data_IF_510129348529
#
_entry.id   IF_510129348529
#
_cell.length_a   1.000
_cell.length_b   1.000
_cell.length_c   1.000
_cell.angle_alpha   90.00
_cell.angle_beta   90.00
_cell.angle_gamma   90.00
#
_symmetry.space_group_name_H-M   'P 1'
#
loop_
_entity.id
_entity.type
_entity.pdbx_description
1 polymer ?
#
# COMPACT_ATOMS: atom_id res chain seq x y z
N UNK A 1 21.64 -12.04 2.16
CA UNK A 1 21.29 -12.19 1.11
C UNK A 1 19.27 -12.55 1.37
N UNK A 2 18.77 -12.49 0.57
CA UNK A 2 17.05 -12.63 0.54
C UNK A 2 16.85 -14.58 0.95
N UNK A 3 17.43 -15.29 0.17
CA UNK A 3 17.50 -16.61 0.49
C UNK A 3 17.60 -16.77 2.08
N UNK A 4 18.77 -16.27 2.83
CA UNK A 4 19.15 -16.61 4.07
C UNK A 4 18.03 -15.64 5.04
N UNK A 5 17.61 -14.59 5.17
CA UNK A 5 16.47 -14.01 5.29
C UNK A 5 15.14 -14.76 5.00
N UNK A 6 14.96 -15.40 4.21
CA UNK A 6 13.81 -15.70 3.57
C UNK A 6 13.76 -16.87 4.84
N UNK A 7 14.88 -17.94 4.96
CA UNK A 7 15.30 -19.02 5.78
C UNK A 7 15.01 -18.91 7.06
N UNK A 8 15.42 -17.22 7.86
CA UNK A 8 15.35 -17.30 8.69
C UNK A 8 14.06 -17.01 9.52
N UNK A 9 13.47 -15.98 8.80
CA UNK A 9 12.11 -15.51 8.73
C UNK A 9 10.84 -16.34 8.77
N UNK A 10 11.02 -17.94 8.58
CA UNK A 10 10.41 -19.03 8.16
C UNK A 10 10.66 -19.57 10.10
N UNK A 11 11.73 -19.43 10.17
CA UNK A 11 12.42 -20.52 12.00
C UNK A 11 11.64 -19.21 12.70
N UNK A 12 12.11 -18.18 12.53
CA UNK A 12 11.54 -17.55 13.50
C UNK A 12 10.11 -17.23 13.46
N UNK A 13 9.45 -16.81 12.52
CA UNK A 13 8.18 -17.65 12.73
C UNK A 13 7.67 -18.35 13.52
N UNK A 14 8.11 -19.20 13.11
CA UNK A 14 7.63 -20.78 14.04
C UNK A 14 8.01 -20.92 15.15
N UNK A 15 8.90 -19.77 15.63
CA UNK A 15 9.23 -19.97 17.42
C UNK A 15 8.40 -18.95 18.16
N UNK A 16 8.64 -17.93 17.76
CA UNK A 16 7.79 -16.68 18.01
C UNK A 16 6.37 -15.91 17.26
N UNK A 17 6.30 -16.53 16.15
CA UNK A 17 4.91 -15.98 15.75
C UNK A 17 4.38 -14.77 15.47
N UNK A 18 5.79 -13.78 15.21
CA UNK A 18 5.55 -12.23 15.25
C UNK A 18 4.90 -12.03 13.60
N UNK A 19 4.13 -11.49 13.77
CA UNK A 19 3.23 -10.95 12.22
C UNK A 19 3.79 -10.46 11.35
N UNK A 20 4.84 -9.65 11.66
CA UNK A 20 6.37 -9.16 10.95
C UNK A 20 6.85 -9.97 10.02
N UNK A 21 7.33 -11.15 10.82
CA UNK A 21 8.00 -11.59 10.08
C UNK A 21 7.77 -12.54 8.64
N UNK A 22 6.33 -12.85 8.97
CA UNK A 22 5.59 -12.89 7.61
C UNK A 22 5.53 -12.20 5.85
N UNK A 23 6.25 -10.62 6.45
CA UNK A 23 6.09 -9.98 5.44
C UNK A 23 7.75 -9.59 5.19
N UNK A 24 8.55 -9.59 5.99
CA UNK A 24 9.87 -9.46 5.60
C UNK A 24 10.14 -10.60 5.15
N UNK A 25 9.48 -12.32 4.92
CA UNK A 25 9.54 -13.39 4.49
C UNK A 25 9.01 -13.11 3.03
N UNK A 26 8.17 -12.72 2.75
CA UNK A 26 7.18 -12.37 1.60
C UNK A 26 8.19 -11.23 1.02
N UNK A 27 8.78 -10.38 1.71
CA UNK A 27 9.49 -9.06 0.56
C UNK A 27 10.76 -9.80 0.25
N UNK A 28 11.07 -10.39 1.10
CA UNK A 28 12.72 -11.00 0.82
C UNK A 28 12.61 -12.21 -0.58
N UNK A 29 11.31 -13.07 -0.43
CA UNK A 29 11.00 -14.12 -1.31
C UNK A 29 11.14 -13.30 -3.02
N UNK A 30 10.27 -11.79 -2.42
CA UNK A 30 10.05 -11.20 -3.75
C UNK A 30 11.53 -10.87 -4.55
N UNK A 31 12.16 -10.29 -3.74
CA UNK A 31 13.70 -9.98 -3.80
C UNK A 31 14.73 -10.98 -4.63
N UNK A 32 14.44 -12.45 -3.83
CA UNK A 32 15.26 -13.38 -4.30
C UNK A 32 14.53 -14.00 -5.71
N UNK A 33 13.09 -14.10 -5.95
CA UNK A 33 12.69 -14.21 -6.98
C UNK A 33 12.34 -13.36 -8.26
N UNK A 34 12.71 -11.64 -7.99
CA UNK A 34 13.12 -10.61 -8.99
C UNK A 34 14.97 -10.70 -9.32
N UNK A 35 15.27 -11.16 -8.15
CA UNK A 35 16.86 -10.65 -8.66
C UNK A 35 17.48 -12.12 -8.96
N UNK A 36 16.82 -13.35 -9.22
CA UNK A 36 16.98 -14.25 -9.87
C UNK A 36 16.56 -14.44 -11.17
N UNK A 37 15.50 -13.90 -11.75
CA UNK A 37 15.04 -13.34 -13.06
C UNK A 37 16.24 -12.68 -13.71
N UNK A 38 16.74 -11.17 -12.67
CA UNK A 38 17.47 -10.71 -13.25
C UNK A 38 18.95 -10.88 -13.41
N UNK A 39 19.35 -12.07 -12.70
CA UNK A 39 20.69 -12.95 -12.66
C UNK A 39 20.77 -13.37 -14.38
N UNK A 40 19.55 -14.61 -14.33
CA UNK A 40 19.37 -15.58 -15.29
C UNK A 40 18.98 -15.51 -16.83
N UNK A 41 17.77 -14.24 -16.85
CA UNK A 41 17.63 -14.03 -17.83
C UNK A 41 18.17 -12.33 -18.14
N UNK A 42 18.29 -12.59 -19.42
CA UNK A 42 19.17 -11.18 -20.35
C UNK A 42 17.91 -10.45 -20.77
N UNK A 43 18.02 -9.05 -20.50
CA UNK A 43 17.34 -8.33 -21.18
C UNK A 43 16.46 -7.63 -20.11
N UNK A 44 16.11 -9.12 -19.10
CA UNK A 44 14.55 -8.63 -17.50
C UNK A 44 15.07 -6.92 -17.14
N UNK A 45 15.85 -6.63 -17.10
CA UNK A 45 16.62 -5.38 -16.11
C UNK A 45 15.17 -3.98 -16.75
N UNK A 46 15.08 -3.81 -17.82
CA UNK A 46 13.95 -3.11 -18.64
C UNK A 46 12.69 -3.59 -18.10
N UNK A 47 11.97 -4.66 -17.56
CA UNK A 47 10.90 -5.22 -17.24
C UNK A 47 10.62 -4.95 -15.65
N UNK A 48 11.99 -4.04 -14.45
CA UNK A 48 11.91 -4.73 -13.18
C UNK A 48 10.53 -4.03 -12.48
N UNK A 49 9.90 -2.75 -12.85
CA UNK A 49 9.08 -2.21 -12.53
C UNK A 49 7.70 -2.68 -12.98
N UNK A 50 7.60 -3.74 -14.35
CA UNK A 50 6.35 -4.84 -13.94
C UNK A 50 6.45 -5.45 -13.66
N UNK A 51 7.46 -6.33 -13.42
CA UNK A 51 7.45 -7.35 -12.31
C UNK A 51 7.68 -7.16 -10.87
N UNK A 52 8.09 -6.05 -10.07
CA UNK A 52 7.55 -5.52 -8.92
C UNK A 52 6.34 -5.61 -8.49
N UNK A 53 5.84 -4.70 -9.74
CA UNK A 53 4.42 -4.69 -9.46
C UNK A 53 3.37 -5.96 -9.57
N UNK A 54 3.71 -6.56 -10.53
CA UNK A 54 3.02 -7.73 -10.47
C UNK A 54 3.47 -8.66 -8.48
N UNK A 55 4.62 -8.62 -8.35
CA UNK A 55 5.04 -9.05 -7.10
C UNK A 55 4.26 -8.64 -5.89
N UNK A 56 3.99 -7.00 -6.21
CA UNK A 56 3.37 -6.70 -4.96
C UNK A 56 1.81 -7.02 -5.04
N UNK A 57 1.08 -6.62 -6.35
CA UNK A 57 0.00 -7.41 -6.21
C UNK A 57 -0.44 -8.83 -5.58
N UNK A 58 0.71 -10.03 -6.04
CA UNK A 58 0.52 -10.99 -5.43
C UNK A 58 0.59 -11.08 -4.00
N UNK A 59 1.61 -9.97 -3.45
CA UNK A 59 1.65 -9.82 -2.12
C UNK A 59 -0.02 -9.06 -1.45
N UNK A 60 -0.20 -8.26 -2.06
CA UNK A 60 -1.66 -7.56 -1.99
C UNK A 60 -2.52 -9.00 -1.89
N UNK A 61 -2.90 -9.76 -2.75
CA UNK A 61 -3.60 -11.09 -2.97
C UNK A 61 -3.76 -11.75 -1.56
N UNK A 62 -2.00 -11.80 -1.55
CA UNK A 62 -1.66 -12.56 -0.15
C UNK A 62 -2.37 -12.16 1.10
N UNK A 63 -2.27 -10.96 0.92
CA UNK A 63 -2.49 -10.02 2.19
C UNK A 63 -4.49 -10.05 2.55
N UNK A 64 -4.95 -10.20 1.20
CA UNK A 64 -6.59 -10.17 1.24
C UNK A 64 -7.01 -10.82 1.79
N UNK A 65 -6.37 -12.52 1.05
CA UNK A 65 -6.77 -13.66 1.67
C UNK A 65 -6.38 -14.03 3.47
N UNK A 66 -5.56 -13.46 3.80
CA UNK A 66 -5.26 -13.80 5.38
C UNK A 66 -6.85 -12.76 5.89
N UNK A 67 -6.64 -11.39 5.56
CA UNK A 67 -7.50 -10.40 5.97
C UNK A 67 -9.10 -10.90 6.03
N UNK A 68 -9.17 -11.76 4.75
CA UNK A 68 -10.57 -12.27 4.69
C UNK A 68 -10.99 -13.44 5.92
N UNK A 69 -9.85 -14.09 6.40
CA UNK A 69 -10.72 -15.83 6.87
C UNK A 69 -10.18 -15.13 8.34
N UNK A 70 -10.27 -14.05 9.10
CA UNK A 70 -10.22 -13.56 10.18
C UNK A 70 -11.61 -11.78 10.26
N UNK A 71 -12.81 -12.14 9.88
CA UNK A 71 -13.67 -11.51 9.52
C UNK A 71 -14.38 -10.34 10.65
N UNK A 72 -13.64 -10.89 12.03
CA UNK A 72 -14.14 -10.44 13.23
C UNK A 72 -12.97 -10.39 13.93
N UNK A 73 -11.86 -10.53 13.18
CA UNK A 73 -10.53 -10.10 14.20
C UNK A 73 -10.26 -9.79 15.33
N UNK A 74 -10.33 -11.21 15.67
CA UNK A 74 -10.20 -12.26 16.54
C UNK A 74 -8.69 -12.83 16.49
N UNK A 75 -7.93 -13.16 16.18
CA UNK A 75 -6.78 -13.49 15.59
C UNK A 75 -5.65 -12.82 15.23
N UNK A 76 -4.24 -13.83 15.43
CA UNK A 76 -3.04 -12.77 15.08
C UNK A 76 -3.00 -12.72 13.29
N UNK A 77 -4.09 -13.41 12.80
CA UNK A 77 -4.08 -12.94 11.15
C UNK A 77 -4.89 -12.27 10.39
N UNK A 78 -5.20 -11.10 11.51
CA UNK A 78 -5.58 -9.45 11.18
C UNK A 78 -4.13 -8.89 11.44
N UNK A 79 -3.17 -9.31 12.33
CA UNK A 79 -2.35 -8.50 12.40
C UNK A 79 -1.27 -8.78 11.26
N UNK A 80 -0.59 -9.83 10.54
CA UNK A 80 -0.05 -10.92 9.88
C UNK A 80 -0.82 -9.70 8.25
N UNK A 81 -2.15 -10.40 7.99
CA UNK A 81 -2.37 -9.20 7.02
C UNK A 81 -2.60 -7.41 6.70
N UNK A 82 -2.21 -7.08 8.63
CA UNK A 82 -1.92 -6.02 8.15
C UNK A 82 -0.09 -5.42 7.74
N UNK A 83 0.61 -6.66 8.35
CA UNK A 83 2.10 -6.43 7.74
C UNK A 83 1.98 -6.50 6.21
N UNK A 84 1.32 -7.35 5.84
CA UNK A 84 1.72 -7.63 4.21
C UNK A 84 1.06 -6.53 3.10
N UNK A 85 -0.13 -5.95 3.72
CA UNK A 85 -0.33 -4.43 3.56
C UNK A 85 0.73 -4.04 2.79
N UNK A 86 1.28 -3.57 4.18
CA UNK A 86 2.24 -2.25 4.40
C UNK A 86 3.25 -3.01 3.40
N UNK A 87 3.41 -4.39 3.20
CA UNK A 87 4.95 -4.33 2.48
C UNK A 87 4.47 -4.53 1.30
N UNK A 88 3.67 -4.81 0.45
CA UNK A 88 2.51 -4.51 -0.58
C UNK A 88 2.18 -3.29 -1.21
N UNK A 89 2.34 -2.06 -0.39
CA UNK A 89 2.22 -0.53 -0.95
C UNK A 89 2.99 0.06 -1.85
N UNK A 90 4.29 -0.45 -1.07
CA UNK A 90 5.61 0.04 -1.64
C UNK A 90 5.72 -0.57 -2.96
N UNK A 91 5.24 -2.31 -2.70
CA UNK A 91 6.08 -2.82 -4.42
C UNK A 91 4.82 -2.57 -5.09
N UNK A 92 4.07 -1.81 -5.06
CA UNK A 92 2.64 -1.50 -5.96
C UNK A 92 2.63 0.21 -6.49
N UNK A 93 3.02 0.94 -5.40
CA UNK A 93 3.21 2.08 -5.61
C UNK A 93 4.46 2.81 -6.37
N UNK A 94 5.74 2.18 -5.89
CA UNK A 94 7.03 2.38 -6.68
C UNK A 94 6.74 2.48 -7.51
N UNK A 95 7.00 1.25 -8.40
CA UNK A 95 6.56 0.78 -9.76
C UNK A 95 6.14 1.62 -10.52
N UNK A 96 4.27 1.81 -10.32
CA UNK A 96 3.65 2.72 -11.03
C UNK A 96 3.86 4.18 -11.28
N UNK A 97 4.62 4.86 -10.23
CA UNK A 97 5.38 5.61 -10.11
C UNK A 97 6.40 5.91 -11.19
N UNK A 98 7.60 5.07 -11.02
CA UNK A 98 8.30 4.95 -11.28
C UNK A 98 7.86 5.09 -13.34
N UNK A 99 7.25 3.86 -13.45
CA UNK A 99 6.89 3.72 -15.00
C UNK A 99 5.77 5.37 -15.35
N UNK A 100 5.38 5.55 -14.49
CA UNK A 100 4.70 7.20 -15.16
C UNK A 100 5.53 8.64 -15.73
N UNK A 101 7.14 7.58 -15.08
CA UNK A 101 7.79 8.84 -14.84
C UNK A 101 8.20 10.26 -13.84
N UNK A 102 7.74 9.31 -12.96
CA UNK A 102 7.42 10.76 -11.69
C UNK A 102 8.53 10.71 -11.15
N UNK A 103 9.99 10.36 -10.77
CA UNK A 103 10.89 10.66 -10.88
C UNK A 103 12.03 10.89 -11.89
N UNK A 104 11.88 10.74 -12.92
CA UNK A 104 11.98 11.33 -14.24
C UNK A 104 12.61 13.06 -14.20
N UNK A 105 12.07 13.62 -13.94
CA UNK A 105 12.20 15.44 -13.71
C UNK A 105 10.81 15.83 -13.20
N UNK A 106 10.64 17.31 -14.03
CA UNK A 106 9.65 18.09 -13.48
C UNK A 106 7.99 17.00 -13.60
N UNK A 107 7.98 17.07 -12.27
CA UNK A 107 5.87 16.60 -12.67
C UNK A 107 5.35 17.67 -12.91
N UNK A 108 4.82 17.20 -14.08
CA UNK A 108 3.70 18.14 -14.68
C UNK A 108 2.05 17.84 -14.12
N UNK A 109 1.31 19.18 -14.26
CA UNK A 109 0.36 19.03 -13.49
C UNK A 109 -0.72 17.95 -13.65
N UNK A 110 -0.74 17.37 -14.93
CA UNK A 110 -2.17 15.90 -15.35
C UNK A 110 -1.04 14.90 -14.37
N UNK A 111 0.13 14.67 -14.13
CA UNK A 111 1.37 13.63 -13.39
C UNK A 111 0.91 14.00 -12.65
N UNK A 112 0.61 14.84 -11.74
CA UNK A 112 0.44 15.11 -10.12
C UNK A 112 -1.51 14.93 -9.97
N UNK A 113 -1.86 15.01 -10.89
CA UNK A 113 -3.46 14.89 -10.76
C UNK A 113 -3.31 12.96 -10.83
N UNK A 114 -2.98 12.52 -12.01
CA UNK A 114 -3.06 11.42 -11.89
C UNK A 114 -2.31 10.38 -10.54
N UNK A 115 -1.67 11.14 -9.90
CA UNK A 115 -0.72 10.22 -9.25
C UNK A 115 -1.66 10.90 -7.53
N UNK A 116 -2.53 12.29 -7.54
CA UNK A 116 -3.71 11.97 -6.57
C UNK A 116 -4.53 10.83 -6.61
N UNK A 117 -5.33 10.52 -8.10
CA UNK A 117 -6.20 9.76 -8.46
C UNK A 117 -6.03 8.65 -8.23
N UNK A 118 -4.68 8.67 -8.32
CA UNK A 118 -4.02 6.86 -7.44
C UNK A 118 -4.13 6.64 -6.20
N UNK A 119 -3.75 7.64 -5.37
CA UNK A 119 -3.98 7.77 -3.93
C UNK A 119 -5.14 8.12 -3.45
N UNK A 120 -6.07 8.77 -4.26
CA UNK A 120 -7.54 8.43 -3.88
C UNK A 120 -7.98 7.06 -4.25
N UNK A 121 -7.36 6.68 -5.13
CA UNK A 121 -7.72 4.68 -5.37
C UNK A 121 -7.53 3.74 -4.03
N UNK A 122 -6.21 4.18 -3.67
CA UNK A 122 -5.77 3.53 -2.14
C UNK A 122 -6.48 3.48 -1.15
N UNK A 123 -6.76 4.78 -1.14
CA UNK A 123 -8.11 5.47 -0.07
C UNK A 123 -9.42 4.40 -0.06
N UNK A 124 -9.65 4.29 -1.41
CA UNK A 124 -11.10 3.87 -1.16
C UNK A 124 -10.65 1.80 -1.46
N UNK A 125 -9.67 1.33 -1.47
CA UNK A 125 -9.35 0.04 -1.40
C UNK A 125 -8.93 0.09 0.41
N UNK A 126 -8.13 1.22 0.93
CA UNK A 126 -7.84 1.30 2.04
C UNK A 126 -9.24 1.20 3.20
N UNK A 127 -10.14 1.66 2.45
CA UNK A 127 -11.71 1.86 3.04
C UNK A 127 -12.37 0.59 2.78
N UNK A 128 -12.40 -0.14 2.14
CA UNK A 128 -12.91 -1.50 2.16
C UNK A 128 -12.55 -2.33 2.47
N UNK A 129 -11.19 -2.90 2.60
CA UNK A 129 -10.79 -3.89 3.43
C UNK A 129 -10.52 -3.37 4.95
N UNK A 130 -10.64 -1.97 5.40
CA UNK A 130 -10.57 -1.38 6.87
C UNK A 130 -9.70 -1.41 7.76
N UNK A 131 -8.39 -0.79 7.02
CA UNK A 131 -6.92 -1.07 7.01
C UNK A 131 -6.48 0.65 6.77
N UNK A 132 -5.82 1.00 7.49
CA UNK A 132 -4.78 2.41 7.32
C UNK A 132 -3.82 2.02 6.90
N UNK A 133 -2.92 1.02 6.98
CA UNK A 133 -2.04 1.14 7.10
C UNK A 133 -1.57 1.12 5.12
N UNK A 134 -2.30 0.92 4.35
CA UNK A 134 -2.09 1.51 2.93
C UNK A 134 -1.68 2.07 2.38
N UNK A 135 -2.92 3.45 3.42
CA UNK A 135 -2.59 4.99 3.16
C UNK A 135 -1.35 5.73 4.09
N UNK A 136 -0.99 4.87 4.50
CA UNK A 136 0.63 5.43 5.50
C UNK A 136 1.81 5.05 4.58
N UNK A 137 1.53 3.78 4.26
CA UNK A 137 2.67 3.40 3.08
C UNK A 137 2.57 3.92 2.12
N UNK A 138 1.64 4.20 1.23
CA UNK A 138 1.55 4.96 -0.22
C UNK A 138 1.82 6.64 0.14
N UNK A 139 1.41 7.07 1.32
CA UNK A 139 1.34 8.45 1.98
C UNK A 139 2.97 8.99 1.55
N UNK A 140 3.93 8.95 1.08
CA UNK A 140 5.41 9.37 0.83
C UNK A 140 5.48 9.51 -0.43
N UNK A 141 5.05 8.79 -1.35
CA UNK A 141 5.14 9.04 -2.50
C UNK A 141 4.31 10.07 -3.23
N UNK A 142 2.97 10.44 -2.46
CA UNK A 142 2.12 11.39 -3.41
C UNK A 142 2.73 12.92 -2.33
N UNK A 143 3.01 12.44 -1.00
CA UNK A 143 3.43 13.84 -0.70
C UNK A 143 4.96 14.45 -1.54
N UNK A 144 5.81 13.53 -2.15
CA UNK A 144 6.84 13.86 -3.40
C UNK A 144 6.49 14.44 -4.29
N UNK A 145 4.96 13.81 -4.76
CA UNK A 145 4.67 14.19 -6.19
C UNK A 145 4.12 15.79 -5.51
N UNK A 146 3.52 15.86 -4.94
CA UNK A 146 2.80 17.14 -4.33
C UNK A 146 4.01 17.95 -4.49
N UNK A 147 4.77 17.94 -3.58
CA UNK A 147 6.17 18.61 -3.24
C UNK A 147 7.05 19.06 -4.64
N UNK A 148 6.95 18.32 -5.58
CA UNK A 148 7.43 18.41 -6.85
C UNK A 148 6.80 19.43 -7.66
N UNK A 149 5.26 19.20 -7.61
CA UNK A 149 4.46 19.85 -8.46
C UNK A 149 4.56 21.19 -8.16
N UNK A 150 4.96 21.52 -7.05
CA UNK A 150 4.85 23.11 -6.32
C UNK A 150 6.23 23.41 -6.33
N UNK A 151 7.08 23.12 -6.18
CA UNK A 151 8.85 23.38 -6.10
C UNK A 151 8.57 24.14 -8.04
N UNK A 152 8.43 23.92 -8.85
CA UNK A 152 8.16 24.62 -9.99
C UNK A 152 7.59 26.22 -10.28
N UNK A 153 7.10 26.34 -9.21
CA UNK A 153 5.83 27.33 -8.82
C UNK A 153 7.28 28.35 -8.14
N UNK A 154 8.55 27.95 -8.00
CA UNK A 154 9.53 29.24 -7.25
C UNK A 154 9.45 29.35 -6.03
N UNK A 155 8.14 29.04 -5.38
CA UNK A 155 7.92 29.19 -3.87
C UNK A 155 7.88 28.28 -2.97
N UNK A 156 9.03 27.33 -2.48
CA UNK A 156 8.97 26.27 -2.19
C UNK A 156 8.64 26.48 -0.87
N UNK A 157 8.53 27.56 0.28
CA UNK A 157 7.96 27.69 1.36
C UNK A 157 6.40 27.49 1.00
N UNK A 158 5.80 28.21 0.31
CA UNK A 158 4.38 28.00 -0.19
C UNK A 158 4.05 26.63 -0.30
N UNK A 159 5.11 26.18 -1.38
CA UNK A 159 4.59 24.06 -1.76
C UNK A 159 4.73 23.42 -0.98
N UNK A 160 5.91 23.66 0.29
CA UNK A 160 5.82 23.01 1.33
C UNK A 160 4.18 23.04 2.70
N UNK A 161 4.16 23.92 2.60
CA UNK A 161 2.76 24.36 3.33
C UNK A 161 1.74 24.17 2.86
N UNK A 162 1.55 24.45 1.51
CA UNK A 162 0.26 24.25 0.58
C UNK A 162 -0.10 22.32 0.28
N UNK A 163 1.36 21.51 0.42
CA UNK A 163 1.08 20.36 0.76
C UNK A 163 1.13 19.78 1.84
N UNK A 164 1.61 20.13 3.09
CA UNK A 164 1.41 20.07 3.89
C UNK A 164 -0.20 20.13 5.04
N UNK A 165 -0.93 20.99 4.52
CA UNK A 165 -2.45 21.75 4.58
C UNK A 165 -3.07 20.96 4.40
N UNK A 166 -3.21 20.35 2.39
CA UNK A 166 -4.19 19.66 1.61
C UNK A 166 -3.83 18.35 2.29
N UNK A 167 -2.48 17.67 1.94
CA UNK A 167 -2.47 16.18 2.28
C UNK A 167 -3.02 16.37 4.18
N UNK A 168 -1.94 16.90 5.25
CA UNK A 168 -2.83 16.67 6.06
C UNK A 168 -4.27 17.13 6.57
N UNK A 169 -4.76 17.78 5.80
CA UNK A 169 -6.30 18.43 6.31
C UNK A 169 -7.05 16.52 5.69
N UNK A 170 -6.26 16.21 4.55
CA UNK A 170 -7.07 15.33 3.92
C UNK A 170 -6.99 13.88 5.12
N UNK A 171 -5.99 13.56 5.80
CA UNK A 171 -5.46 12.56 6.19
C UNK A 171 -6.25 12.68 7.76
N UNK A 172 -6.48 14.17 8.45
CA UNK A 172 -7.57 14.53 9.34
C UNK A 172 -8.55 14.07 9.38
N UNK A 173 -9.55 14.70 8.19
CA UNK A 173 -10.72 14.42 7.61
C UNK A 173 -11.06 12.75 7.90
N UNK A 174 -10.16 11.95 7.07
CA UNK A 174 -9.92 10.85 6.42
C UNK A 174 -9.48 9.32 7.82
N UNK A 175 -9.33 10.73 9.00
CA UNK A 175 -8.96 9.37 10.24
C UNK A 175 -10.02 9.99 10.84
N UNK A 176 -10.31 11.46 11.37
CA UNK A 176 -12.39 11.17 11.97
C UNK A 176 -13.31 10.78 11.41
N UNK A 177 -13.42 11.11 10.18
CA UNK A 177 -14.81 10.13 8.99
C UNK A 177 -14.37 9.08 8.77
N UNK A 178 -13.27 8.06 9.13
CA UNK A 178 -12.83 6.92 8.66
C UNK A 178 -14.42 5.67 8.35
N UNK A 179 -15.40 5.56 9.43
CA UNK A 179 -16.52 4.48 9.27
C UNK A 179 -17.59 5.31 9.16
N UNK A 180 -17.81 6.53 8.71
CA UNK A 180 -18.84 6.91 7.69
C UNK A 180 -18.32 7.09 6.09
N UNK A 181 -17.24 7.27 6.26
CA UNK A 181 -16.62 7.21 4.80
C UNK A 181 -16.60 5.66 4.56
N UNK A 182 -15.97 4.79 4.94
CA UNK A 182 -16.44 3.31 4.59
C UNK A 182 -17.15 2.71 4.15
N UNK A 183 -18.86 3.33 5.42
CA UNK A 183 -20.03 2.55 4.29
C UNK A 183 -20.16 3.68 3.43
N UNK A 184 -19.87 4.52 2.80
CA UNK A 184 -20.04 4.45 1.42
C UNK A 184 -19.46 4.55 0.72
N UNK A 185 -18.26 3.96 0.64
CA UNK A 185 -17.18 3.12 0.07
C UNK A 185 -17.56 1.99 -0.49
N UNK A 186 -17.81 1.24 0.73
CA UNK A 186 -18.33 -0.50 0.87
C UNK A 186 -20.10 -0.63 0.37
N UNK A 187 -20.62 0.75 0.98
CA UNK A 187 -22.12 0.57 -0.17
C UNK A 187 -22.32 0.38 -1.58
N UNK A 188 -21.14 0.62 -2.27
CA UNK A 188 -20.72 0.89 -3.26
C UNK A 188 -20.68 -0.35 -4.00
N UNK A 189 -20.08 -1.33 -2.81
CA UNK A 189 -19.07 -2.73 -3.55
C UNK A 189 -20.39 -3.56 -3.50
N UNK A 190 -21.49 -3.48 -3.06
CA UNK A 190 -22.88 -4.45 -3.51
C UNK A 190 -22.60 -5.54 -2.73
N UNK A 191 -22.47 -6.83 -3.48
CA UNK A 191 -22.32 -8.54 -2.66
C UNK A 191 -21.41 -8.36 -2.39
N UNK A 192 -19.98 -7.43 -2.16
CA UNK A 192 -18.28 -8.03 -2.32
C UNK A 192 -18.57 -7.68 -0.76
N UNK A 193 -19.53 -7.02 -0.36
CA UNK A 193 -19.54 -6.48 1.93
C UNK A 193 -19.89 -7.63 2.20
N UNK A 194 -20.27 -8.61 1.85
CA UNK A 194 -20.35 -10.06 2.50
C UNK A 194 -19.03 -10.52 2.87
N UNK A 195 -18.31 -10.22 2.07
CA UNK A 195 -16.76 -10.68 1.93
C UNK A 195 -15.81 -9.51 2.87
N UNK A 196 -16.53 -8.91 2.77
CA UNK A 196 -15.48 -7.49 4.06
C UNK A 196 -16.12 -7.63 5.53
N UNK A 197 -14.91 -6.73 6.48
CA UNK A 197 -15.66 -6.95 7.69
C UNK A 197 -16.66 -6.01 8.09
N UNK A 198 -17.74 -6.49 8.99
CA UNK A 198 -18.75 -5.46 9.34
C UNK A 198 -18.55 -4.22 9.45
N UNK A 199 -19.46 -3.33 8.50
CA UNK A 199 -19.75 -1.80 8.76
C UNK A 199 -20.32 -1.16 10.22
N UNK A 200 -20.97 -2.20 10.79
CA UNK A 200 -21.36 -1.92 12.23
C UNK A 200 -20.89 -2.80 13.13
N UNK A 201 -20.84 -2.44 14.45
CA UNK A 201 -20.57 -3.36 15.73
C UNK A 201 -22.28 -2.62 15.80
N UNK A 202 -23.04 -4.21 15.36
CA UNK A 202 -24.01 -4.01 16.63
C UNK A 202 -23.79 -3.53 18.00
N UNK A 203 -23.95 -2.68 18.22
CA UNK A 203 -23.84 -1.97 19.55
C UNK A 203 -25.11 -2.77 20.56
N UNK A 204 -24.91 -4.20 21.28
CA UNK A 204 -25.99 -4.97 22.28
C UNK A 204 -26.64 -3.64 23.22
N UNK A 205 -27.52 -3.38 22.80
CA UNK A 205 -28.48 -2.95 24.06
C UNK A 205 -28.92 -4.27 23.99
#
# INVERSE_FOLDING_TARGET
>A
TGVVTAGATWLHWRRFMVPITVAVGASALVAVAVGAIMAFVPGSRDAVHPMLLAAGLLVFALAMRWDMTDLERRTRRSDVAFWLHLAAAPLIAHPIFHMLGVFDGAVSAPMAALVLVLYVAFACVALAVDRRALLVSSLVYVLWAMYSLFEQSGAVELAAALTALVIGSALLTLSAFWQPMRRGVVGLLGGLSQRLPPTQQVALA
#
